data_IF_146104503505
#
_entry.id   IF_146104503505
#
_cell.length_a   1.000
_cell.length_b   1.000
_cell.length_c   1.000
_cell.angle_alpha   90.00
_cell.angle_beta   90.00
_cell.angle_gamma   90.00
#
_symmetry.space_group_name_H-M   'P 1'
#
loop_
_entity.id
_entity.type
_entity.pdbx_description
1 polymer ?
#
# COMPACT_ATOMS: atom_id res chain seq x y z
N UNK A 1 13.07 21.20 -7.61
CA UNK A 1 12.47 20.07 -6.25
C UNK A 1 11.46 19.34 -7.12
N UNK A 2 11.77 17.74 -7.02
CA UNK A 2 10.60 16.88 -7.63
C UNK A 2 9.74 16.42 -6.72
N UNK A 3 8.64 16.15 -6.83
CA UNK A 3 7.54 15.39 -5.95
C UNK A 3 7.71 13.58 -6.67
N UNK A 4 7.88 12.57 -5.55
CA UNK A 4 8.12 11.64 -5.54
C UNK A 4 6.18 10.88 -5.80
N UNK A 5 5.82 9.73 -6.99
CA UNK A 5 5.25 9.27 -6.83
C UNK A 5 5.02 8.11 -6.18
N UNK A 6 3.93 8.52 -5.25
CA UNK A 6 3.93 7.08 -3.99
C UNK A 6 2.25 6.68 -3.92
N UNK A 7 1.27 6.78 -5.15
CA UNK A 7 0.23 5.97 -5.39
C UNK A 7 0.29 5.03 -5.65
N UNK A 8 -0.87 4.20 -4.97
CA UNK A 8 -1.25 2.70 -5.67
C UNK A 8 -0.75 2.08 -7.21
N UNK A 9 -0.07 1.12 -6.80
CA UNK A 9 0.94 0.25 -8.17
C UNK A 9 -0.56 -0.09 -8.77
N UNK A 10 -0.26 -0.26 -10.73
CA UNK A 10 -1.46 -0.11 -11.32
C UNK A 10 -2.37 -1.05 -10.81
N UNK A 11 -1.73 -2.36 -11.28
CA UNK A 11 -2.22 -3.65 -10.72
C UNK A 11 -2.19 -4.58 -9.44
N UNK A 12 -2.14 -3.91 -8.32
CA UNK A 12 -1.70 -4.64 -7.16
C UNK A 12 -2.80 -5.62 -6.51
N UNK A 13 -2.20 -5.67 -5.65
CA UNK A 13 -2.88 -6.75 -4.51
C UNK A 13 -4.50 -5.99 -4.05
N UNK A 14 -4.77 -4.72 -3.86
CA UNK A 14 -5.87 -4.28 -4.29
C UNK A 14 -7.05 -4.57 -5.47
N UNK A 15 -6.45 -4.47 -6.14
CA UNK A 15 -7.37 -5.06 -7.51
C UNK A 15 -8.05 -6.31 -6.90
N UNK A 16 -7.39 -7.18 -7.19
CA UNK A 16 -7.62 -8.63 -6.87
C UNK A 16 -8.11 -9.24 -5.47
N UNK A 17 -7.94 -8.69 -4.01
CA UNK A 17 -8.50 -8.53 -2.99
C UNK A 17 -10.09 -8.32 -3.31
N UNK A 18 -10.34 -6.61 -4.04
CA UNK A 18 -12.13 -6.31 -4.35
C UNK A 18 -12.27 -7.35 -4.96
N UNK A 19 -12.33 -8.18 -6.06
CA UNK A 19 -12.63 -8.92 -6.89
C UNK A 19 -12.90 -10.17 -6.21
N UNK A 20 -11.75 -11.00 -5.46
CA UNK A 20 -12.15 -11.29 -4.19
C UNK A 20 -13.19 -11.06 -2.99
N UNK A 21 -13.05 -10.67 -2.66
CA UNK A 21 -13.59 -9.93 -1.58
C UNK A 21 -15.42 -9.43 -2.34
N UNK A 22 -15.75 -9.28 -3.72
CA UNK A 22 -16.98 -8.97 -4.55
C UNK A 22 -17.32 -8.30 -5.68
N UNK A 23 -17.17 -8.99 -6.93
CA UNK A 23 -16.60 -8.46 -8.26
C UNK A 23 -17.68 -7.60 -8.21
N UNK A 24 -18.82 -7.37 -7.94
CA UNK A 24 -19.38 -5.68 -8.32
C UNK A 24 -18.56 -4.81 -7.64
N UNK A 25 -18.28 -5.04 -7.09
CA UNK A 25 -17.36 -3.62 -6.33
C UNK A 25 -16.08 -3.16 -6.85
N UNK A 26 -15.70 -4.55 -7.38
CA UNK A 26 -14.33 -4.62 -8.49
C UNK A 26 -14.59 -3.12 -9.81
N UNK A 27 -16.18 -3.87 -10.15
CA UNK A 27 -16.31 -3.30 -11.31
C UNK A 27 -16.35 -1.89 -11.21
N UNK A 28 -17.07 -1.96 -10.34
CA UNK A 28 -17.95 -0.19 -9.53
C UNK A 28 -16.50 0.47 -9.55
N UNK A 29 -15.38 0.01 -8.45
CA UNK A 29 -14.24 0.92 -8.29
C UNK A 29 -13.70 1.34 -9.53
N UNK A 30 -13.08 -0.01 -10.54
CA UNK A 30 -11.96 0.04 -10.96
C UNK A 30 -12.49 0.32 -12.53
N UNK A 31 -13.37 -0.28 -13.02
CA UNK A 31 -14.36 -0.21 -14.45
C UNK A 31 -14.96 1.32 -14.58
N UNK A 32 -16.01 0.71 -13.39
CA UNK A 32 -17.05 2.43 -13.64
C UNK A 32 -16.74 3.39 -12.87
N UNK A 33 -15.54 3.53 -12.90
CA UNK A 33 -14.75 4.87 -12.23
C UNK A 33 -15.43 5.95 -10.83
N UNK A 34 -16.25 5.08 -10.11
CA UNK A 34 -16.50 5.13 -8.65
C UNK A 34 -15.28 5.39 -7.58
N UNK A 35 -15.36 7.12 -7.92
CA UNK A 35 -14.91 8.06 -7.34
C UNK A 35 -14.92 7.59 -5.57
N UNK A 36 -14.34 6.66 -4.68
CA UNK A 36 -14.07 6.69 -3.70
C UNK A 36 -13.86 7.82 -3.05
N UNK A 37 -14.72 8.65 -1.66
CA UNK A 37 -14.29 9.50 -0.53
C UNK A 37 -13.16 9.09 0.14
N UNK A 38 -11.89 9.23 -0.01
CA UNK A 38 -11.09 9.06 1.07
C UNK A 38 -10.89 9.24 2.08
N UNK A 39 -11.15 7.85 3.12
CA UNK A 39 -11.55 8.10 4.66
C UNK A 39 -10.36 8.98 5.27
N UNK A 40 -10.43 9.59 6.32
CA UNK A 40 -8.96 9.98 6.92
C UNK A 40 -8.15 8.99 7.64
N UNK A 41 -8.32 7.77 7.47
CA UNK A 41 -7.44 7.06 7.84
C UNK A 41 -6.26 7.02 6.34
N UNK A 42 -7.42 6.78 5.27
CA UNK A 42 -6.17 7.01 3.85
C UNK A 42 -5.85 7.83 3.30
N UNK A 43 -6.07 9.51 4.09
CA UNK A 43 -5.77 10.28 3.66
C UNK A 43 -4.35 10.31 4.47
N UNK A 44 -4.65 10.29 6.13
CA UNK A 44 -3.53 10.13 6.98
C UNK A 44 -2.43 9.67 6.53
N UNK A 45 -2.80 7.81 5.94
CA UNK A 45 -1.61 7.35 5.34
C UNK A 45 -0.95 7.45 4.16
N UNK A 46 -1.46 8.17 3.49
CA UNK A 46 -1.32 9.05 1.87
C UNK A 46 0.08 9.74 2.38
N UNK A 47 -0.39 10.61 3.31
CA UNK A 47 0.06 12.14 3.72
C UNK A 47 1.76 11.62 4.34
N UNK A 48 1.68 10.53 5.12
CA UNK A 48 2.85 9.86 6.18
C UNK A 48 3.58 9.06 4.87
N UNK A 49 2.91 8.42 3.61
CA UNK A 49 3.51 7.65 2.76
C UNK A 49 4.77 8.64 1.87
N UNK A 50 4.26 9.68 1.30
CA UNK A 50 4.88 10.61 0.52
C UNK A 50 5.98 11.13 1.66
N UNK A 51 5.81 11.92 2.68
CA UNK A 51 6.55 12.22 3.90
C UNK A 51 8.01 11.19 4.11
N UNK A 52 7.58 9.78 4.34
CA UNK A 52 8.55 8.86 4.20
C UNK A 52 9.71 8.48 2.91
N UNK A 53 8.83 8.36 1.91
CA UNK A 53 9.32 8.25 0.50
C UNK A 53 10.38 9.66 -0.12
N UNK A 54 9.85 10.92 0.76
CA UNK A 54 10.80 11.99 0.33
C UNK A 54 11.94 11.43 1.56
N UNK A 55 11.86 11.13 2.83
CA UNK A 55 12.96 10.97 3.82
C UNK A 55 13.64 10.10 3.08
N UNK A 56 13.29 8.86 3.16
CA UNK A 56 14.59 8.21 2.27
C UNK A 56 14.63 7.97 0.99
N UNK A 57 13.80 8.65 -0.08
CA UNK A 57 14.99 9.14 -1.08
C UNK A 57 16.21 10.23 -1.34
N UNK A 58 15.91 11.07 -0.27
CA UNK A 58 16.69 11.92 -0.50
C UNK A 58 18.34 11.13 0.61
N UNK A 59 18.02 10.21 1.59
CA UNK A 59 19.53 9.46 1.96
C UNK A 59 20.22 8.56 1.06
N UNK A 60 19.14 7.88 0.10
CA UNK A 60 19.78 6.83 -0.76
C UNK A 60 20.35 8.11 -1.91
N UNK A 61 19.99 9.07 -1.98
CA UNK A 61 20.87 10.56 -3.20
C UNK A 61 22.24 10.33 -2.04
N UNK A 62 21.79 10.89 -0.99
CA UNK A 62 23.14 10.93 0.30
C UNK A 62 24.23 9.71 -0.28
N UNK A 63 23.42 8.94 0.31
CA UNK A 63 24.25 7.06 -0.10
C UNK A 63 25.05 6.95 -1.28
N UNK A 64 24.27 7.41 -2.58
CA UNK A 64 25.00 7.16 -3.96
C UNK A 64 25.59 8.30 -4.23
N UNK A 65 25.67 9.19 -4.27
CA UNK A 65 26.83 10.94 -4.14
C UNK A 65 25.56 11.43 -5.34
N UNK A 66 24.67 11.16 -5.10
CA UNK A 66 23.39 12.33 -6.05
C UNK A 66 23.27 13.44 -5.30
N UNK A 67 22.08 14.25 -5.99
CA UNK A 67 21.60 15.15 -5.08
C UNK A 67 20.49 15.21 -4.34
N UNK A 68 20.45 15.41 -2.76
CA UNK A 68 19.02 14.90 -2.17
C UNK A 68 18.23 16.69 -2.87
N UNK A 69 18.97 17.81 -2.95
CA UNK A 69 17.95 19.02 -2.85
C UNK A 69 17.37 18.74 -4.25
N UNK A 70 17.30 17.75 -5.20
CA UNK A 70 16.59 17.23 -6.43
C UNK A 70 15.06 17.09 -6.04
N UNK A 71 15.10 16.54 -4.72
CA UNK A 71 13.92 16.10 -3.80
C UNK A 71 13.11 17.40 -2.56
N UNK A 72 11.74 17.36 -2.95
CA UNK A 72 11.56 18.00 -2.21
C UNK A 72 11.94 17.59 -0.57
N UNK A 73 11.84 18.28 0.40
CA UNK A 73 11.80 18.03 2.08
C UNK A 73 10.64 17.19 2.19
N UNK A 74 10.31 16.25 3.17
CA UNK A 74 9.55 15.93 3.57
C UNK A 74 8.27 16.52 3.68
N UNK A 75 8.41 17.77 4.51
CA UNK A 75 7.15 18.46 4.75
C UNK A 75 6.63 19.14 3.80
N UNK A 76 7.79 19.47 2.97
CA UNK A 76 7.45 20.24 1.61
C UNK A 76 6.49 19.19 0.75
N UNK A 77 6.69 17.71 0.92
CA UNK A 77 5.93 16.83 0.00
C UNK A 77 4.53 16.32 0.39
N UNK A 78 4.19 16.95 1.73
CA UNK A 78 3.23 16.62 2.42
C UNK A 78 2.31 17.63 2.05
N UNK A 79 2.67 18.90 1.77
CA UNK A 79 2.13 19.97 1.60
C UNK A 79 1.54 19.88 0.24
N UNK A 80 2.38 19.58 -0.94
CA UNK A 80 2.08 19.39 -2.08
C UNK A 80 1.30 18.78 -2.68
N UNK A 81 1.37 17.66 -1.61
CA UNK A 81 0.85 16.61 -2.02
C UNK A 81 -0.92 16.65 -1.55
N UNK A 82 -1.40 17.10 -0.38
CA UNK A 82 -2.48 17.50 0.00
C UNK A 82 -2.70 18.93 -0.63
N UNK A 83 -2.15 19.68 -1.12
CA UNK A 83 -2.69 20.68 -1.94
C UNK A 83 -3.10 20.33 -3.56
N UNK A 84 -2.46 19.73 -4.16
CA UNK A 84 -2.80 18.73 -5.20
C UNK A 84 -4.36 18.03 -4.60
N UNK A 85 -4.48 17.15 -3.88
CA UNK A 85 -5.75 16.39 -3.79
C UNK A 85 -6.66 17.30 -2.55
N UNK A 86 -6.59 18.27 -2.58
CA UNK A 86 -7.51 19.60 -1.84
C UNK A 86 -8.64 19.80 -2.32
N UNK A 87 -8.51 19.70 -3.99
CA UNK A 87 -10.07 20.12 -4.66
C UNK A 87 -10.71 18.62 -4.27
N UNK A 88 -10.72 17.27 -3.68
CA UNK A 88 -11.59 16.49 -3.62
C UNK A 88 -12.20 16.48 -2.31
N UNK A 89 -11.32 16.69 -1.37
CA UNK A 89 -11.66 17.23 0.37
C UNK A 89 -10.50 18.05 0.83
N UNK A 90 -11.64 19.11 1.63
CA UNK A 90 -10.61 19.62 3.03
C UNK A 90 -9.32 18.76 3.43
N UNK A 91 -9.95 17.47 4.07
CA UNK A 91 -9.07 17.17 5.09
C UNK A 91 -7.77 16.80 4.40
N UNK A 92 -7.29 16.66 3.08
CA UNK A 92 -6.16 16.49 3.06
C UNK A 92 -5.19 18.46 4.03
N UNK A 93 -5.65 18.98 3.47
CA UNK A 93 -4.76 20.19 4.07
C UNK A 93 -5.00 20.08 5.77
N UNK A 94 -6.27 19.91 6.70
CA UNK A 94 -6.73 19.53 8.07
C UNK A 94 -5.46 19.11 8.74
N UNK A 95 -4.79 17.77 7.71
CA UNK A 95 -4.19 16.97 8.42
C UNK A 95 -2.58 17.20 8.15
N UNK A 96 -2.36 17.83 7.81
CA UNK A 96 -0.86 18.72 7.66
C UNK A 96 0.09 18.78 8.71
N UNK A 97 -0.27 19.45 9.77
CA UNK A 97 0.14 20.05 11.03
C UNK A 97 0.54 18.57 11.47
N UNK A 98 -0.43 17.31 11.77
CA UNK A 98 -0.30 16.03 12.39
C UNK A 98 0.75 15.50 11.75
N UNK A 99 0.63 15.17 10.83
CA UNK A 99 1.18 14.05 9.31
C UNK A 99 3.24 14.89 9.87
N UNK A 100 3.31 16.26 9.68
CA UNK A 100 4.40 16.81 10.09
C UNK A 100 4.95 16.53 11.27
N UNK A 101 4.26 16.65 12.27
CA UNK A 101 4.68 16.29 13.64
C UNK A 101 4.57 15.08 14.03
N UNK A 102 3.94 14.05 13.47
CA UNK A 102 4.47 11.83 13.13
C UNK A 102 5.74 11.68 12.42
N UNK A 103 6.00 13.01 11.27
CA UNK A 103 7.29 12.92 10.38
C UNK A 103 8.43 12.75 11.71
N UNK A 104 8.31 14.05 12.09
CA UNK A 104 9.48 14.42 12.69
C UNK A 104 10.01 13.50 14.18
N UNK A 105 8.74 13.20 14.80
CA UNK A 105 8.84 12.09 15.75
C UNK A 105 9.56 10.46 15.50
N UNK A 106 8.89 10.15 13.81
CA UNK A 106 9.51 8.92 13.56
C UNK A 106 11.09 9.17 12.90
N UNK A 107 11.45 10.32 12.54
CA UNK A 107 12.68 10.47 11.87
C UNK A 107 13.69 10.78 13.66
N UNK A 108 13.69 11.32 14.51
CA UNK A 108 14.29 11.42 15.75
C UNK A 108 14.23 10.07 16.21
N UNK A 109 12.91 8.72 15.97
CA UNK A 109 12.77 7.87 16.86
C UNK A 109 14.12 6.89 16.12
N UNK A 110 13.89 7.14 14.39
CA UNK A 110 14.97 6.16 13.93
C UNK A 110 16.63 6.95 13.45
N UNK A 111 16.97 8.06 14.03
CA UNK A 111 18.22 8.64 14.03
C UNK A 111 19.23 7.73 14.03
N UNK A 112 19.89 7.71 12.77
CA UNK A 112 20.92 7.12 12.89
C UNK A 112 21.25 6.01 12.67
N UNK A 113 19.64 5.29 11.64
CA UNK A 113 19.59 4.05 11.28
C UNK A 113 20.40 3.56 10.05
N UNK A 114 21.25 2.46 10.11
CA UNK A 114 22.25 1.64 9.62
C UNK A 114 22.04 1.49 8.36
N UNK A 115 20.66 1.20 7.71
CA UNK A 115 20.30 0.97 6.18
C UNK A 115 21.17 1.49 5.04
N UNK A 116 21.21 1.00 4.44
CA UNK A 116 21.42 1.25 2.64
C UNK A 116 20.26 1.11 2.00
N UNK A 117 19.42 2.29 1.48
CA UNK A 117 18.36 2.73 0.45
C UNK A 117 18.95 1.96 -0.28
N UNK A 118 18.24 0.84 -1.29
CA UNK A 118 18.00 0.31 -2.82
C UNK A 118 17.34 0.86 -3.27
N UNK A 119 15.74 1.24 -3.20
CA UNK A 119 15.07 1.56 -3.69
C UNK A 119 13.67 2.40 -3.17
N UNK A 120 13.28 3.21 -3.85
CA UNK A 120 11.96 3.73 -2.91
C UNK A 120 10.78 4.34 -3.63
N UNK A 121 9.93 3.90 -3.41
CA UNK A 121 8.21 3.24 -4.01
C UNK A 121 8.75 2.71 -5.31
N UNK A 122 9.22 1.38 -5.82
CA UNK A 122 9.57 0.66 -6.46
C UNK A 122 8.21 -0.02 -6.79
N UNK A 123 8.08 -0.06 -7.86
CA UNK A 123 6.95 -0.88 -8.79
C UNK A 123 7.73 -2.02 -9.75
N UNK A 124 7.32 -2.99 -8.19
CA UNK A 124 7.91 -4.51 -8.90
C UNK A 124 6.35 -4.78 -10.24
N UNK A 125 7.07 -5.58 -10.99
CA UNK A 125 6.18 -6.22 -11.87
C UNK A 125 6.42 -7.43 -12.74
N UNK A 126 5.41 -8.44 -12.73
CA UNK A 126 5.34 -9.89 -13.04
C UNK A 126 4.31 -10.11 -13.62
N UNK A 127 4.44 -11.38 -15.05
CA UNK A 127 3.47 -11.85 -15.56
C UNK A 127 3.17 -12.96 -14.61
N UNK A 128 1.81 -13.29 -14.51
CA UNK A 128 1.48 -14.31 -13.50
C UNK A 128 0.89 -15.31 -14.59
N UNK A 129 1.16 -16.91 -14.62
CA UNK A 129 0.76 -17.54 -15.74
C UNK A 129 1.17 -17.00 -17.43
N UNK A 130 -0.07 -17.38 -18.12
CA UNK A 130 -0.47 -17.28 -19.39
C UNK A 130 -1.29 -15.62 -19.66
N UNK A 131 -1.73 -14.98 -18.55
CA UNK A 131 -2.21 -14.05 -18.28
C UNK A 131 -1.89 -12.99 -18.96
N UNK A 132 -2.72 -12.16 -20.08
CA UNK A 132 -2.63 -11.10 -20.25
C UNK A 132 -1.80 -9.84 -19.81
N UNK A 133 -2.30 -9.93 -18.67
CA UNK A 133 -1.90 -8.91 -17.64
C UNK A 133 -1.01 -9.06 -16.64
N UNK A 134 -0.24 -7.97 -16.54
CA UNK A 134 0.93 -8.40 -14.87
C UNK A 134 0.45 -7.57 -13.60
N UNK A 135 0.77 -8.45 -12.89
CA UNK A 135 0.34 -8.40 -11.16
C UNK A 135 1.90 -7.15 -10.95
N UNK A 136 1.07 -6.35 -10.39
CA UNK A 136 1.96 -5.06 -9.80
C UNK A 136 2.35 -4.96 -8.59
N UNK A 137 3.30 -4.49 -8.04
CA UNK A 137 3.13 -3.98 -6.22
C UNK A 137 4.41 -3.07 -6.02
N UNK A 138 3.83 -2.47 -5.49
CA UNK A 138 4.94 -0.86 -5.26
C UNK A 138 5.35 -0.97 -3.90
N UNK A 139 6.49 -1.49 -3.60
CA UNK A 139 7.47 -1.31 -2.41
C UNK A 139 7.68 0.35 -1.79
N UNK A 140 6.80 0.29 -0.73
CA UNK A 140 7.61 1.26 -0.14
C UNK A 140 9.02 1.55 0.18
N UNK A 141 9.63 0.76 0.77
CA UNK A 141 11.43 0.91 0.45
C UNK A 141 11.86 -0.98 0.46
N UNK A 142 13.00 -0.34 -0.28
CA UNK A 142 13.75 -1.70 -0.31
C UNK A 142 15.39 -1.20 0.19
N UNK A 143 15.46 -1.69 1.02
CA UNK A 143 17.06 -1.88 2.08
C UNK A 143 18.00 -3.29 2.07
N UNK A 144 18.81 -2.95 2.11
CA UNK A 144 19.85 -3.99 2.58
C UNK A 144 20.22 -3.41 3.73
N UNK A 145 20.59 -4.47 4.97
CA UNK A 145 20.91 -4.14 6.20
C UNK A 145 22.47 -4.63 6.27
N UNK A 146 22.91 -4.60 7.36
CA UNK A 146 25.02 -4.40 7.87
C UNK A 146 25.33 -5.98 7.53
N UNK A 147 24.53 -7.22 7.54
CA UNK A 147 24.68 -8.46 6.77
C UNK A 147 24.70 -8.59 4.96
N UNK A 148 23.95 -7.33 4.45
CA UNK A 148 24.06 -7.46 2.95
C UNK A 148 23.01 -8.14 2.27
N UNK A 149 21.97 -8.21 3.52
CA UNK A 149 20.04 -9.18 3.35
C UNK A 149 19.67 -8.03 3.10
N UNK A 150 18.47 -8.13 1.87
CA UNK A 150 17.87 -7.34 1.62
C UNK A 150 16.32 -7.55 1.75
N UNK A 151 15.48 -6.49 2.40
CA UNK A 151 14.26 -6.57 2.90
C UNK A 151 13.36 -5.48 2.40
N UNK A 152 12.24 -5.77 1.83
CA UNK A 152 11.15 -5.07 1.57
C UNK A 152 10.74 -4.61 3.03
N UNK A 153 10.59 -3.04 2.71
CA UNK A 153 9.91 -2.74 4.12
C UNK A 153 8.54 -1.78 3.50
N UNK A 154 7.44 -2.58 4.57
CA UNK A 154 5.88 -1.36 3.96
C UNK A 154 5.82 -0.83 5.55
N UNK A 155 4.95 0.66 5.24
CA UNK A 155 4.86 1.50 6.16
C UNK A 155 3.66 1.77 6.30
N UNK A 156 2.76 1.25 7.82
CA UNK A 156 1.65 1.09 7.73
C UNK A 156 1.45 2.08 9.11
N UNK A 157 0.02 2.79 9.15
CA UNK A 157 -0.29 3.86 9.89
C UNK A 157 -1.41 3.32 10.60
N UNK A 158 -1.16 3.29 12.35
CA UNK A 158 -2.34 2.62 12.90
C UNK A 158 -2.32 3.57 14.37
N UNK A 159 -3.77 3.38 15.00
CA UNK A 159 -3.98 4.26 15.80
C UNK A 159 -3.49 4.02 17.38
N UNK A 160 -3.50 2.43 16.81
CA UNK A 160 -2.44 1.14 18.20
C UNK A 160 -1.85 0.61 17.39
N UNK A 161 -0.61 -0.12 18.47
CA UNK A 161 0.04 -0.84 17.90
C UNK A 161 0.02 -1.92 19.18
N UNK A 162 -0.51 -3.16 18.36
CA UNK A 162 -0.79 -4.60 19.32
C UNK A 162 -0.05 -5.72 18.63
N UNK A 163 0.01 -7.15 19.06
CA UNK A 163 0.24 -7.96 19.06
C UNK A 163 -0.69 -9.04 18.02
N UNK A 164 -2.00 -8.50 17.79
CA UNK A 164 -3.23 -8.79 17.16
C UNK A 164 -3.38 -8.83 15.80
N UNK A 165 -3.03 -7.08 15.57
CA UNK A 165 -2.62 -6.58 14.31
C UNK A 165 -1.68 -7.31 13.97
N UNK A 166 -0.06 -7.47 14.23
CA UNK A 166 0.96 -7.95 13.68
C UNK A 166 0.21 -9.21 12.88
N UNK A 167 -0.20 -10.25 13.17
CA UNK A 167 -0.92 -11.49 12.88
C UNK A 167 -1.65 -11.42 11.50
N UNK A 168 -2.44 -10.22 11.13
CA UNK A 168 -3.79 -10.25 10.09
C UNK A 168 -2.36 -9.84 8.54
N UNK A 169 -1.64 -8.95 9.20
CA UNK A 169 -0.36 -8.97 8.21
C UNK A 169 0.06 -9.91 7.25
N UNK A 170 0.01 -11.16 8.34
CA UNK A 170 1.17 -12.50 7.96
C UNK A 170 0.70 -12.68 6.53
N UNK A 171 -0.72 -13.37 6.51
CA UNK A 171 -1.73 -14.12 5.23
C UNK A 171 -2.22 -13.17 4.62
N UNK A 172 -2.23 -11.66 4.18
CA UNK A 172 -2.44 -10.79 3.66
C UNK A 172 -1.55 -10.80 1.95
N UNK A 173 -2.13 -10.64 0.94
CA UNK A 173 -2.08 -10.74 0.05
C UNK A 173 -1.17 -9.83 -0.63
N UNK A 174 -0.77 -8.76 -0.04
CA UNK A 174 0.20 -7.51 -0.17
C UNK A 174 1.56 -8.12 -0.03
N UNK A 175 1.24 -8.76 1.48
CA UNK A 175 3.01 -8.97 1.96
C UNK A 175 3.56 -10.49 1.38
N UNK A 176 2.22 -11.68 0.88
CA UNK A 176 2.62 -12.40 0.48
C UNK A 176 3.47 -12.32 -0.96
N UNK A 177 2.88 -11.23 -1.70
CA UNK A 177 3.36 -10.24 -3.26
C UNK A 177 4.56 -9.94 -2.58
N UNK A 178 4.62 -9.34 -2.04
CA UNK A 178 6.41 -8.82 -1.59
C UNK A 178 7.40 -9.76 -1.26
N UNK A 179 6.65 -11.27 -0.80
CA UNK A 179 7.68 -12.37 -0.44
C UNK A 179 7.99 -12.84 -1.68
N UNK A 180 6.93 -12.99 -2.87
CA UNK A 180 6.98 -13.76 -4.20
C UNK A 180 8.04 -12.71 -5.14
N UNK A 181 8.17 -11.18 -4.86
CA UNK A 181 8.36 -10.85 -5.47
C UNK A 181 10.31 -10.60 -5.03
N UNK A 182 10.42 -10.35 -3.61
CA UNK A 182 11.49 -10.44 -2.94
C UNK A 182 12.60 -11.41 -3.64
N UNK A 183 12.01 -12.44 -3.23
CA UNK A 183 12.33 -14.13 -3.60
C UNK A 183 12.53 -14.21 -4.90
N UNK A 184 12.02 -13.80 -6.30
CA UNK A 184 12.27 -13.47 -7.47
C UNK A 184 13.58 -12.50 -8.08
N UNK A 185 13.62 -11.62 -7.34
CA UNK A 185 14.36 -10.65 -7.48
C UNK A 185 15.77 -10.82 -6.72
N UNK A 186 15.86 -10.94 -5.64
CA UNK A 186 17.19 -10.64 -4.79
C UNK A 186 17.55 -12.48 -4.12
N UNK A 187 17.02 -13.54 -4.68
CA UNK A 187 17.01 -15.07 -4.64
C UNK A 187 17.40 -14.98 -2.97
N UNK A 188 18.46 -15.39 -2.23
CA UNK A 188 19.20 -15.67 -1.12
C UNK A 188 19.56 -14.76 -0.28
N UNK A 189 19.97 -13.38 -1.75
CA UNK A 189 19.87 -11.85 -0.26
C UNK A 189 18.97 -11.93 0.25
N UNK A 190 17.41 -11.97 0.02
CA UNK A 190 16.09 -11.54 0.16
C UNK A 190 16.07 -12.03 1.68
N UNK A 191 15.93 -11.09 2.10
CA UNK A 191 15.76 -11.65 4.13
C UNK A 191 14.18 -12.06 4.53
N UNK A 192 13.29 -10.96 3.85
CA UNK A 192 12.21 -11.08 4.23
C UNK A 192 11.32 -9.64 4.18
N UNK A 193 10.03 -9.69 4.48
CA UNK A 193 9.50 -8.26 4.78
C UNK A 193 9.19 -7.68 6.00
N UNK A 194 9.64 -6.56 6.00
CA UNK A 194 9.55 -6.09 7.62
C UNK A 194 8.17 -5.11 7.18
N UNK A 195 7.30 -5.28 8.22
CA UNK A 195 6.20 -4.26 8.76
C UNK A 195 6.80 -3.22 9.40
N UNK A 196 6.45 -2.04 9.16
CA UNK A 196 7.12 -0.88 9.67
C UNK A 196 5.77 -0.06 9.94
N UNK A 197 4.94 -0.23 11.64
CA UNK A 197 3.99 0.43 11.66
C UNK A 197 3.76 1.69 12.62
N UNK A 198 3.14 2.86 12.82
CA UNK A 198 3.52 4.22 12.85
C UNK A 198 2.03 4.76 13.70
N UNK A 199 2.20 4.79 15.20
CA UNK A 199 1.32 4.92 15.94
C UNK A 199 0.90 6.68 15.59
N UNK A 200 -0.21 7.06 14.69
CA UNK A 200 -0.46 8.74 14.47
C UNK A 200 -1.98 9.18 15.36
N UNK A 201 -1.69 8.79 16.32
CA UNK A 201 -2.04 9.62 17.81
C UNK A 201 -0.94 9.71 18.64
N UNK A 202 -0.84 10.93 19.47
CA UNK A 202 -0.46 11.07 21.01
C UNK A 202 -0.66 9.74 22.03
N UNK A 203 0.41 9.51 22.37
CA UNK A 203 2.18 9.85 22.27
C UNK A 203 2.38 8.69 21.37
N UNK A 204 2.72 8.78 20.34
CA UNK A 204 3.44 8.58 19.25
C UNK A 204 4.30 7.31 19.45
N UNK A 205 4.17 6.34 18.48
CA UNK A 205 5.09 4.65 18.68
C UNK A 205 5.35 4.26 17.59
N UNK A 206 6.42 3.61 17.41
CA UNK A 206 7.04 3.24 16.19
C UNK A 206 7.05 1.84 16.38
N UNK A 207 7.01 0.70 15.82
CA UNK A 207 7.27 -0.60 15.63
C UNK A 207 7.64 -1.17 14.56
N UNK A 208 9.04 -1.46 14.45
CA UNK A 208 9.47 -2.59 13.44
C UNK A 208 9.41 -4.12 13.43
N UNK A 209 8.82 -5.00 12.78
CA UNK A 209 8.76 -6.37 12.67
C UNK A 209 9.27 -6.87 11.60
N UNK A 210 9.81 -8.02 11.44
CA UNK A 210 10.16 -8.89 10.34
C UNK A 210 8.45 -9.75 10.32
N UNK A 211 8.16 -10.27 9.20
CA UNK A 211 6.98 -11.05 8.92
C UNK A 211 7.45 -12.22 8.82
N UNK A 212 6.76 -13.72 9.81
CA UNK A 212 7.33 -14.14 9.86
C UNK A 212 6.69 -15.21 8.13
N UNK A 213 7.57 -15.60 6.96
CA UNK A 213 7.10 -16.55 6.30
C UNK A 213 6.13 -17.51 6.53
N UNK A 214 5.30 -17.69 5.37
CA UNK A 214 3.69 -18.24 5.39
C UNK A 214 3.99 -19.17 4.46
N UNK A 215 4.65 -20.55 4.30
CA UNK A 215 5.14 -21.19 3.30
C UNK A 215 3.69 -21.64 2.14
N UNK A 216 2.92 -22.11 2.93
CA UNK A 216 1.71 -22.89 2.45
C UNK A 216 1.12 -21.68 1.97
N UNK A 217 0.36 -20.01 2.21
CA UNK A 217 0.03 -19.49 2.01
C UNK A 217 1.05 -18.69 0.34
N UNK A 218 2.35 -19.11 0.51
CA UNK A 218 2.72 -18.50 -0.74
C UNK A 218 2.94 -19.45 -1.87
N UNK A 219 2.54 -20.84 -1.82
CA UNK A 219 2.20 -21.70 -2.55
C UNK A 219 0.64 -21.57 -3.35
N UNK A 220 -0.25 -20.95 -2.60
CA UNK A 220 -1.11 -20.80 -2.93
C UNK A 220 -1.61 -19.49 -3.31
N UNK A 221 -0.89 -18.62 -3.48
CA UNK A 221 -1.06 -17.28 -4.08
C UNK A 221 -1.10 -16.94 -5.20
N UNK A 222 -0.39 -17.55 -5.99
CA UNK A 222 0.11 -17.13 -7.55
C UNK A 222 -1.28 -18.26 -7.85
N UNK A 223 -1.72 -19.44 -7.30
CA UNK A 223 -3.31 -20.10 -7.75
C UNK A 223 -4.58 -19.01 -7.57
N UNK A 224 -4.27 -18.43 -6.46
CA UNK A 224 -5.56 -16.97 -6.14
C UNK A 224 -5.12 -16.14 -6.95
N UNK A 225 -4.23 -15.48 -7.22
CA UNK A 225 -4.03 -14.73 -8.43
C UNK A 225 -5.41 -15.12 -9.66
N UNK A 226 -4.40 -16.00 -10.21
CA UNK A 226 -5.08 -16.89 -11.28
C UNK A 226 -6.41 -17.12 -11.22
N UNK A 227 -6.94 -17.09 -10.21
CA UNK A 227 -8.86 -17.51 -9.84
C UNK A 227 -9.23 -16.58 -9.88
N UNK A 228 -8.48 -15.46 -9.44
CA UNK A 228 -8.89 -14.08 -9.28
C UNK A 228 -9.16 -13.12 -11.04
N UNK A 229 -8.15 -13.67 -11.69
CA UNK A 229 -8.40 -13.22 -13.06
C UNK A 229 -9.11 -14.01 -14.09
N UNK A 230 -8.94 -15.41 -13.66
CA UNK A 230 -10.20 -15.85 -14.20
C UNK A 230 -11.82 -15.17 -14.39
N UNK A 231 -11.79 -15.06 -13.04
CA UNK A 231 -13.28 -14.27 -12.50
C UNK A 231 -13.28 -13.08 -13.34
N UNK A 232 -12.06 -11.85 -13.03
CA UNK A 232 -12.02 -10.77 -13.66
C UNK A 232 -12.32 -11.04 -15.56
N UNK A 233 -12.12 -11.93 -15.89
CA UNK A 233 -12.13 -12.48 -17.35
C UNK A 233 -13.61 -12.63 -17.78
N UNK A 234 -13.78 -13.56 -16.71
CA UNK A 234 -15.69 -14.28 -17.09
C UNK A 234 -16.46 -13.01 -17.27
N UNK A 235 -16.20 -11.76 -16.62
CA UNK A 235 -16.79 -10.28 -16.72
C UNK A 235 -16.48 -9.30 -17.76
N UNK A 236 -15.50 -9.59 -18.21
CA UNK A 236 -14.83 -8.34 -18.82
C UNK A 236 -15.64 -7.95 -19.99
N UNK A 237 -15.98 -6.70 -19.93
CA UNK A 237 -16.74 -5.67 -21.02
C UNK A 237 -18.36 -6.39 -20.85
N UNK A 238 -18.99 -6.91 -20.03
CA UNK A 238 -20.20 -7.41 -19.33
C UNK A 238 -20.52 -5.67 -18.73
N UNK A 239 -21.86 -5.27 -18.74
CA UNK A 239 -22.35 -3.72 -17.71
C UNK A 239 -21.96 -4.45 -16.51
N UNK A 240 -21.59 -3.92 -15.57
CA UNK A 240 -21.21 -3.89 -14.27
C UNK A 240 -22.55 -4.19 -13.20
N UNK A 241 -23.81 -4.46 -13.84
CA UNK A 241 -24.76 -4.78 -13.41
C UNK A 241 -24.77 -6.30 -13.42
N UNK A 242 -24.09 -7.10 -14.00
CA UNK A 242 -23.94 -8.67 -14.22
C UNK A 242 -23.26 -8.96 -13.95
N UNK A 243 -21.94 -8.38 -13.26
CA UNK A 243 -21.21 -8.53 -11.85
C UNK A 243 -21.91 -9.23 -10.88
N UNK A 244 -21.27 -10.34 -10.53
CA UNK A 244 -21.97 -11.13 -9.46
C UNK A 244 -21.56 -10.73 -7.73
N UNK A 245 -22.73 -10.00 -7.43
CA UNK A 245 -22.50 -9.45 -5.75
C UNK A 245 -22.25 -10.58 -4.74
N UNK A 246 -21.93 -10.45 -3.82
CA UNK A 246 -21.39 -11.08 -2.58
C UNK A 246 -22.66 -10.43 -1.70
N UNK A 247 -23.28 -11.34 -1.86
CA UNK A 247 -24.80 -11.32 -0.73
C UNK A 247 -23.89 -11.34 0.81
N UNK A 248 -23.25 -10.67 1.50
CA UNK A 248 -23.14 -11.05 2.65
C UNK A 248 -23.01 -9.72 3.43
N UNK A 249 -23.29 -9.63 4.49
CA UNK A 249 -23.46 -8.93 5.37
C UNK A 249 -22.30 -8.06 5.75
N UNK A 250 -21.35 -8.80 6.02
CA UNK A 250 -19.60 -8.66 6.51
C UNK A 250 -18.95 -8.00 5.44
N UNK A 251 -19.82 -8.34 4.20
CA UNK A 251 -18.61 -7.55 2.81
C UNK A 251 -19.47 -6.21 2.70
N UNK A 252 -21.02 -6.07 2.83
CA UNK A 252 -21.62 -5.02 2.61
C UNK A 252 -21.08 -3.87 3.82
N UNK A 253 -21.98 -4.41 5.26
CA UNK A 253 -21.14 -3.95 6.23
C UNK A 253 -20.31 -4.15 6.86
N UNK A 254 -18.98 -4.39 7.10
CA UNK A 254 -17.44 -4.87 7.21
C UNK A 254 -17.14 -3.74 8.52
N UNK A 255 -16.03 -4.19 8.76
CA UNK A 255 -15.53 -3.38 9.77
C UNK A 255 -15.08 -1.90 9.44
N UNK A 256 -14.93 -1.54 8.25
CA UNK A 256 -15.36 -0.13 8.35
C UNK A 256 -16.41 0.69 8.08
N UNK A 257 -17.54 -0.17 8.13
CA UNK A 257 -18.69 0.60 7.73
C UNK A 257 -19.15 0.21 6.81
N UNK A 258 -20.36 0.83 5.81
CA UNK A 258 -20.89 0.78 4.80
C UNK A 258 -19.77 0.43 3.55
N UNK A 259 -20.12 -0.77 2.75
CA UNK A 259 -19.41 -0.83 1.28
C UNK A 259 -19.62 0.91 0.61
N UNK A 260 -18.86 1.14 -0.09
CA UNK A 260 -18.91 2.44 -0.35
C UNK A 260 -19.67 2.42 -2.15
N UNK A 261 -19.48 0.79 -2.79
CA UNK A 261 -20.71 0.67 -3.56
C UNK A 261 -22.42 0.11 -3.08
N UNK A 262 -22.58 0.01 -1.92
CA UNK A 262 -23.45 -0.42 -1.43
C UNK A 262 -25.01 0.39 -2.25
N UNK A 263 -25.33 1.91 -1.53
CA UNK A 263 -26.19 2.73 -2.47
C UNK A 263 -26.60 2.36 -4.11
N UNK A 264 -25.42 2.10 -4.80
CA UNK A 264 -25.31 1.96 -6.18
C UNK A 264 -26.03 0.44 -5.93
N UNK A 265 -25.19 -0.59 -5.59
CA UNK A 265 -25.62 -1.71 -5.29
C UNK A 265 -27.57 -2.33 -4.92
N UNK A 266 -28.13 -1.26 -4.03
CA UNK A 266 -29.24 -1.86 -3.27
C UNK A 266 -30.37 -0.87 -3.83
N UNK A 267 -30.08 0.60 -4.74
CA UNK A 267 -30.96 1.61 -5.44
C UNK A 267 -31.02 1.53 -6.95
N UNK A 268 -29.92 0.81 -7.49
CA UNK A 268 -29.31 0.70 -9.10
C UNK A 268 -29.15 1.84 -9.27
N UNK A 269 -27.75 2.01 -9.75
CA UNK A 269 -27.56 3.78 -10.38
C UNK A 269 -28.81 4.41 -11.50
N UNK A 270 -29.26 5.37 -10.65
CA UNK A 270 -30.59 6.42 -11.42
C UNK A 270 -29.71 6.43 -12.94
#
# INVERSE_FOLDING_TARGET
MKLLDAGPSERGWHHFENVLRCPRLYAWSHLGGLKLEMSEPLVRGSLLHIALAHHYQRIKEEQTGGNPDDWLLPEDAVEALANKESESSPLWRKLIPQIVDVYFAYRNNWLGEAWKILDVENELRSRIGKGKHLYTQRADLIVEDHNQKVWIVDHKTAYRINSKTLRQYIMDGQFLGYQMFGRAKYGEKFAGVILNRIKVSSPYDFDRRALEPAPAALQDFVPTLLAAEKKMAEFEGKPIREWPMTLSNQVCYGKYGKCQAYDLCRFGSG
#
